data_IF_826301775845
#
_entry.id   IF_826301775845
#
_cell.length_a   1.000
_cell.length_b   1.000
_cell.length_c   1.000
_cell.angle_alpha   90.00
_cell.angle_beta   90.00
_cell.angle_gamma   90.00
#
_symmetry.space_group_name_H-M   'P 1'
#
loop_
_entity.id
_entity.type
_entity.pdbx_description
1 polymer ?
#
# COMPACT_ATOMS: atom_id res chain seq x y z
N UNK A 1 -66.63 20.99 -32.84
CA UNK A 1 -65.73 21.42 -32.22
C UNK A 1 -65.33 20.19 -31.81
N UNK A 2 -63.61 19.86 -32.10
CA UNK A 2 -63.03 18.65 -31.51
C UNK A 2 -62.46 18.99 -30.21
N UNK A 3 -63.06 17.56 -29.38
CA UNK A 3 -62.19 17.70 -28.17
C UNK A 3 -61.01 16.70 -28.35
N UNK A 4 -60.02 17.11 -28.04
CA UNK A 4 -58.86 16.12 -27.93
C UNK A 4 -58.62 15.47 -27.39
N UNK A 5 -57.92 14.03 -27.42
CA UNK A 5 -57.88 12.61 -26.66
C UNK A 5 -56.35 12.95 -26.34
N UNK A 6 -55.95 13.78 -25.09
CA UNK A 6 -54.53 13.38 -24.37
C UNK A 6 -53.98 11.81 -24.23
N UNK A 7 -53.50 11.59 -25.21
CA UNK A 7 -52.64 10.27 -24.43
C UNK A 7 -51.31 10.36 -23.81
N UNK A 8 -51.20 9.73 -22.71
CA UNK A 8 -49.87 9.62 -21.42
C UNK A 8 -48.72 9.13 -21.90
N UNK A 9 -48.07 9.88 -22.03
CA UNK A 9 -46.56 10.02 -22.53
C UNK A 9 -46.05 8.90 -21.83
N UNK A 10 -45.77 7.80 -21.49
CA UNK A 10 -44.90 6.80 -20.84
C UNK A 10 -45.45 5.41 -21.31
N UNK A 11 -44.60 4.82 -21.93
CA UNK A 11 -45.00 3.60 -22.42
C UNK A 11 -44.26 2.61 -23.10
N UNK A 12 -42.89 3.05 -22.81
CA UNK A 12 -41.67 2.19 -23.29
C UNK A 12 -41.16 1.15 -22.34
N UNK A 13 -40.78 2.04 -20.79
CA UNK A 13 -40.59 0.88 -19.47
C UNK A 13 -41.84 0.55 -19.16
N UNK A 14 -42.88 1.10 -19.04
CA UNK A 14 -43.92 0.51 -18.37
C UNK A 14 -44.31 -0.85 -18.98
N UNK A 15 -44.29 -1.09 -20.51
CA UNK A 15 -44.40 -2.22 -21.31
C UNK A 15 -43.27 -3.44 -20.75
N UNK A 16 -42.01 -3.25 -20.65
CA UNK A 16 -41.17 -4.06 -20.79
C UNK A 16 -41.18 -4.42 -18.76
N UNK A 17 -41.35 -3.81 -17.71
CA UNK A 17 -41.41 -4.31 -16.65
C UNK A 17 -43.07 -4.92 -16.32
N UNK A 18 -43.96 -4.96 -17.66
CA UNK A 18 -44.80 -5.96 -17.43
C UNK A 18 -44.67 -7.16 -17.53
N UNK A 19 -43.81 -7.52 -18.27
CA UNK A 19 -42.83 -9.00 -18.45
C UNK A 19 -42.46 -9.69 -17.34
N UNK A 20 -42.07 -8.63 -16.65
CA UNK A 20 -41.22 -9.22 -15.59
C UNK A 20 -42.65 -9.58 -14.26
N UNK A 21 -43.46 -9.22 -14.40
CA UNK A 21 -44.90 -9.18 -13.16
C UNK A 21 -45.40 -10.83 -13.06
N UNK A 22 -44.45 -12.04 -12.66
CA UNK A 22 -44.86 -12.92 -13.04
C UNK A 22 -46.40 -13.39 -11.82
N UNK A 23 -46.62 -12.44 -10.91
CA UNK A 23 -47.85 -12.81 -10.44
C UNK A 23 -49.23 -12.15 -10.11
N UNK A 24 -50.12 -13.34 -9.99
CA UNK A 24 -51.15 -12.55 -10.57
C UNK A 24 -51.88 -11.57 -9.54
N UNK A 25 -52.79 -10.64 -10.06
CA UNK A 25 -52.49 -9.24 -9.14
C UNK A 25 -53.86 -9.24 -8.23
N UNK A 26 -53.98 -9.33 -7.04
CA UNK A 26 -54.58 -9.64 -5.97
C UNK A 26 -55.69 -8.44 -6.03
N UNK A 27 -57.08 -8.84 -5.82
CA UNK A 27 -58.29 -7.52 -5.70
C UNK A 27 -57.94 -6.20 -4.82
N UNK A 28 -58.43 -5.41 -5.40
CA UNK A 28 -57.91 -4.52 -4.56
C UNK A 28 -59.10 -3.30 -3.26
N UNK A 29 -59.77 -4.68 -3.25
CA UNK A 29 -60.63 -4.22 -1.61
C UNK A 29 -60.15 -5.31 -0.60
N UNK A 30 -58.42 -5.89 -1.04
CA UNK A 30 -58.28 -6.79 0.11
C UNK A 30 -57.07 -6.38 0.40
N UNK A 31 -56.50 -5.23 -0.49
CA UNK A 31 -55.21 -4.58 0.02
C UNK A 31 -54.99 -2.44 0.58
N UNK A 32 -54.82 -2.46 1.63
CA UNK A 32 -55.26 -1.30 2.04
C UNK A 32 -53.84 -0.50 1.85
N UNK A 33 -53.42 -0.04 0.71
CA UNK A 33 -52.20 0.64 0.50
C UNK A 33 -52.11 1.48 1.27
N UNK A 34 -51.46 1.73 2.04
CA UNK A 34 -51.00 3.32 2.75
C UNK A 34 -49.58 3.73 1.71
N UNK A 35 -50.03 5.25 1.49
CA UNK A 35 -49.13 5.92 0.94
C UNK A 35 -48.36 6.20 1.84
N UNK A 36 -47.55 5.57 2.81
CA UNK A 36 -46.71 5.91 3.77
C UNK A 36 -45.63 4.81 3.69
N UNK A 37 -46.59 3.62 3.82
CA UNK A 37 -46.26 2.32 3.67
C UNK A 37 -44.74 1.93 2.63
N UNK A 38 -44.92 2.27 1.39
CA UNK A 38 -44.23 2.84 0.34
C UNK A 38 -43.10 3.35 0.33
N UNK A 39 -42.60 4.45 1.01
CA UNK A 39 -42.02 5.23 1.27
C UNK A 39 -40.31 4.69 2.78
N UNK A 40 -41.46 3.99 3.47
CA UNK A 40 -40.67 2.79 4.47
C UNK A 40 -40.04 1.60 3.88
N UNK A 41 -40.78 1.53 2.71
CA UNK A 41 -40.37 0.53 1.84
C UNK A 41 -39.36 0.39 0.74
N UNK A 42 -39.17 1.78 0.40
CA UNK A 42 -37.78 1.97 -0.47
C UNK A 42 -36.48 2.56 0.28
N UNK A 43 -36.84 2.87 1.62
CA UNK A 43 -36.25 2.93 2.25
C UNK A 43 -35.02 2.33 2.95
N UNK A 44 -36.34 0.61 3.30
CA UNK A 44 -35.70 -0.45 3.65
C UNK A 44 -35.49 -1.03 2.68
N UNK A 45 -35.20 -0.92 1.27
CA UNK A 45 -34.63 -1.69 0.21
C UNK A 45 -33.51 -1.32 -0.02
N UNK A 46 -33.19 0.40 0.32
CA UNK A 46 -32.00 0.44 -0.20
C UNK A 46 -31.11 0.65 0.94
N UNK A 47 -31.19 0.36 2.39
CA UNK A 47 -30.52 0.06 3.37
C UNK A 47 -30.32 -1.71 3.16
N UNK A 48 -31.02 -2.41 2.97
CA UNK A 48 -30.88 -3.53 2.76
C UNK A 48 -29.82 -3.71 1.55
N UNK A 49 -30.05 -3.13 0.00
CA UNK A 49 -29.11 -3.15 -1.09
C UNK A 49 -27.96 -2.84 -0.31
N UNK A 50 -27.53 -2.06 0.61
CA UNK A 50 -26.07 -1.13 1.02
C UNK A 50 -25.64 -1.82 1.95
N UNK A 51 -26.28 -3.02 2.38
CA UNK A 51 -25.13 -4.14 3.28
C UNK A 51 -24.90 -4.74 2.46
N UNK A 52 -25.96 -5.40 1.67
CA UNK A 52 -25.73 -6.59 0.64
C UNK A 52 -24.30 -6.31 -0.10
N UNK A 53 -24.28 -4.65 -0.49
CA UNK A 53 -23.07 -4.08 -1.07
C UNK A 53 -21.98 -4.42 -0.28
N UNK A 54 -22.43 -4.05 1.21
CA UNK A 54 -20.80 -3.75 1.58
C UNK A 54 -20.17 -5.08 2.15
N UNK A 55 -21.11 -6.39 1.75
CA UNK A 55 -21.08 -7.69 2.28
C UNK A 55 -19.98 -8.14 1.45
N UNK A 56 -20.59 -8.27 -0.17
CA UNK A 56 -20.06 -8.35 -0.81
C UNK A 56 -18.75 -7.94 -1.64
N UNK A 57 -18.39 -6.26 -0.97
CA UNK A 57 -17.16 -5.93 -1.27
C UNK A 57 -16.19 -6.28 -0.12
N UNK A 58 -16.36 -6.69 1.11
CA UNK A 58 -16.00 -7.59 2.01
C UNK A 58 -15.67 -9.13 1.59
N UNK A 59 -16.46 -9.44 1.14
CA UNK A 59 -15.56 -10.76 0.56
C UNK A 59 -14.36 -10.49 -0.62
N UNK A 60 -14.81 -9.53 -1.17
CA UNK A 60 -13.88 -9.69 -2.64
C UNK A 60 -12.37 -9.28 -1.79
N UNK A 61 -12.65 -8.58 -0.64
CA UNK A 61 -11.51 -7.72 -0.64
C UNK A 61 -10.50 -8.99 0.07
N UNK A 62 -9.85 -8.75 -0.04
CA UNK A 62 -8.62 -10.11 0.72
C UNK A 62 -7.83 -9.15 2.36
N UNK A 63 -7.77 -10.53 2.93
CA UNK A 63 -7.57 -10.32 4.57
C UNK A 63 -5.82 -10.38 4.92
N UNK A 64 -5.48 -9.30 4.97
CA UNK A 64 -3.79 -9.43 5.72
C UNK A 64 -3.73 -9.88 7.28
N UNK A 65 -3.01 -11.38 7.52
CA UNK A 65 -2.96 -11.40 9.08
C UNK A 65 -1.75 -11.56 9.76
N UNK A 66 -0.98 -10.62 10.19
CA UNK A 66 -0.11 -10.86 10.58
C UNK A 66 0.30 -11.37 12.30
N UNK A 67 1.40 -12.31 12.11
CA UNK A 67 1.52 -12.97 13.42
C UNK A 67 3.26 -12.64 13.48
N UNK A 68 3.20 -11.97 14.62
CA UNK A 68 4.93 -11.93 14.95
C UNK A 68 5.63 -13.21 15.39
N UNK A 69 6.50 -14.19 14.74
CA UNK A 69 7.30 -15.04 15.17
C UNK A 69 8.61 -15.43 15.98
N UNK A 70 9.29 -16.11 17.14
CA UNK A 70 10.84 -15.73 16.86
C UNK A 70 11.19 -16.46 15.41
N UNK A 71 12.48 -15.91 14.79
CA UNK A 71 12.98 -16.08 13.21
C UNK A 71 13.91 -17.14 13.58
N UNK A 72 12.98 -18.56 12.81
CA UNK A 72 13.76 -19.98 13.12
C UNK A 72 14.45 -20.09 11.83
N UNK A 73 14.87 -19.34 10.99
CA UNK A 73 15.26 -19.56 9.83
C UNK A 73 16.60 -19.68 10.18
N UNK A 74 17.18 -21.38 9.50
CA UNK A 74 18.75 -21.54 9.81
C UNK A 74 20.01 -20.13 9.56
N UNK A 75 20.07 -19.31 10.12
CA UNK A 75 21.55 -18.94 9.65
C UNK A 75 22.53 -19.80 9.44
N UNK A 76 22.77 -21.07 9.94
CA UNK A 76 23.69 -22.23 8.83
C UNK A 76 23.73 -23.15 7.97
N UNK A 77 22.11 -22.80 7.27
CA UNK A 77 21.92 -24.27 6.52
C UNK A 77 22.38 -23.20 5.05
N UNK A 78 23.61 -22.64 4.59
CA UNK A 78 23.47 -21.53 3.11
C UNK A 78 22.64 -20.68 2.61
N UNK A 79 21.71 -20.45 3.25
CA UNK A 79 20.13 -19.73 2.52
C UNK A 79 21.18 -18.16 2.70
N UNK A 80 21.47 -17.55 1.86
CA UNK A 80 22.37 -15.51 2.37
C UNK A 80 21.35 -15.03 1.94
N UNK A 81 21.24 -13.97 2.39
CA UNK A 81 20.02 -12.82 2.22
C UNK A 81 20.84 -12.30 1.19
N UNK A 82 19.84 -12.02 -0.22
CA UNK A 82 20.00 -11.47 -1.05
C UNK A 82 19.42 -9.92 -1.25
N UNK A 83 20.79 -9.10 -1.35
CA UNK A 83 20.32 -7.29 -1.57
C UNK A 83 20.69 -7.20 -2.75
N UNK A 84 19.35 -6.79 -3.41
CA UNK A 84 19.07 -6.57 -4.13
C UNK A 84 19.08 -4.43 -4.05
N UNK A 85 19.88 -4.18 -4.92
CA UNK A 85 20.69 -2.79 -5.04
C UNK A 85 20.43 -1.80 -6.68
N UNK A 86 19.48 -1.06 -6.87
CA UNK A 86 19.56 -0.11 -7.68
C UNK A 86 19.96 1.34 -7.48
N UNK A 87 20.69 2.02 -7.33
CA UNK A 87 21.23 3.60 -6.84
C UNK A 87 22.19 4.33 -7.97
N UNK A 88 21.78 5.61 -7.92
CA UNK A 88 22.22 6.68 -8.68
C UNK A 88 23.02 7.46 -7.91
N UNK A 89 24.24 7.94 -8.07
CA UNK A 89 24.92 9.15 -7.09
C UNK A 89 25.18 9.92 -8.83
N UNK A 90 25.25 11.16 -8.06
CA UNK A 90 26.19 12.41 -9.27
C UNK A 90 27.63 12.36 -8.78
N UNK A 91 28.03 11.53 -9.37
CA UNK A 91 29.26 11.41 -9.61
C UNK A 91 30.02 10.49 -10.87
N UNK A 92 30.97 10.87 -11.24
CA UNK A 92 31.53 9.13 -12.18
C UNK A 92 31.68 8.40 -11.97
N UNK A 93 31.18 6.66 -12.63
CA UNK A 93 31.91 5.69 -12.25
C UNK A 93 33.55 4.98 -11.73
N UNK A 94 34.38 5.71 -12.74
CA UNK A 94 35.44 5.86 -12.23
C UNK A 94 36.09 6.41 -11.11
N UNK A 95 35.41 7.37 -10.15
CA UNK A 95 35.68 7.72 -9.14
C UNK A 95 35.04 7.25 -7.99
N UNK A 96 33.92 6.79 -8.24
CA UNK A 96 33.72 5.56 -6.90
C UNK A 96 33.94 4.15 -6.96
N UNK A 97 33.42 3.95 -5.92
CA UNK A 97 33.44 2.41 -5.06
C UNK A 97 32.55 1.74 -4.68
N UNK A 98 31.93 0.85 -4.43
CA UNK A 98 31.32 -0.04 -4.08
C UNK A 98 31.33 -1.19 -3.53
N UNK A 99 31.43 -1.36 -2.28
CA UNK A 99 31.80 -2.99 -1.20
C UNK A 99 30.92 -2.90 -0.20
N UNK A 100 30.73 -4.44 -0.21
CA UNK A 100 29.59 -4.99 1.18
C UNK A 100 30.73 -5.27 2.36
N UNK A 101 30.75 -4.77 2.84
CA UNK A 101 31.40 -5.51 4.48
C UNK A 101 30.62 -5.53 5.62
N UNK A 102 30.92 -7.65 5.75
CA UNK A 102 30.11 -8.15 6.87
C UNK A 102 31.35 -7.57 8.00
N UNK A 103 30.79 -8.21 9.13
CA UNK A 103 31.28 -7.90 10.55
C UNK A 103 32.56 -9.11 10.89
N UNK A 104 32.36 -9.65 9.39
CA UNK A 104 33.44 -10.83 9.67
C UNK A 104 34.91 -9.91 8.86
N UNK A 105 34.71 -8.92 8.40
CA UNK A 105 35.23 -8.29 7.52
C UNK A 105 36.03 -9.05 6.37
N UNK A 106 35.20 -9.68 5.79
CA UNK A 106 35.06 -10.74 4.39
C UNK A 106 34.67 -9.45 3.60
N UNK A 107 34.97 -9.00 2.94
CA UNK A 107 34.53 -8.44 1.87
C UNK A 107 33.93 -9.41 0.56
N UNK A 108 33.01 -9.00 0.43
CA UNK A 108 32.32 -9.83 -0.47
C UNK A 108 32.68 -8.71 -1.88
N UNK A 109 33.47 -8.96 -2.58
CA UNK A 109 33.97 -8.35 -3.68
C UNK A 109 33.27 -7.68 -4.84
N UNK A 110 33.78 -6.60 -5.40
CA UNK A 110 32.85 -5.55 -6.26
C UNK A 110 32.10 -6.76 -7.80
N UNK A 111 32.40 -7.65 -8.12
CA UNK A 111 32.10 -8.62 -9.20
C UNK A 111 30.31 -8.50 -9.54
N UNK A 112 29.68 -8.49 -8.42
CA UNK A 112 28.38 -8.66 -8.64
C UNK A 112 27.64 -7.03 -8.18
N UNK A 113 28.19 -6.31 -8.34
CA UNK A 113 27.10 -4.51 -8.67
C UNK A 113 28.09 -4.10 -10.45
N UNK A 114 27.04 -4.03 -10.93
CA UNK A 114 27.58 -3.10 -12.07
C UNK A 114 27.63 -1.73 -11.63
N UNK A 115 28.44 -1.15 -12.54
CA UNK A 115 28.85 0.40 -12.34
C UNK A 115 28.71 1.05 -13.86
N UNK A 116 27.74 1.76 -14.33
CA UNK A 116 27.48 2.30 -15.47
C UNK A 116 27.12 3.86 -15.60
N UNK A 117 27.91 4.52 -16.63
CA UNK A 117 28.20 5.87 -16.58
C UNK A 117 26.67 6.61 -17.08
N UNK A 118 25.94 7.21 -16.22
CA UNK A 118 24.30 7.52 -16.69
C UNK A 118 24.25 9.03 -16.38
N UNK A 119 23.43 9.63 -16.39
CA UNK A 119 22.85 11.08 -16.51
C UNK A 119 21.73 11.37 -15.30
N UNK A 120 22.57 11.88 -14.32
CA UNK A 120 21.80 11.93 -12.55
C UNK A 120 20.53 13.04 -13.12
N UNK A 121 19.45 11.95 -12.08
CA UNK A 121 18.09 13.07 -12.44
C UNK A 121 17.36 12.48 -11.45
N UNK A 122 16.69 13.82 -11.17
CA UNK A 122 15.83 13.90 -9.90
C UNK A 122 14.30 13.68 -10.01
N UNK A 123 13.87 13.63 -11.55
CA UNK A 123 12.60 13.56 -11.50
C UNK A 123 11.62 12.19 -11.10
N UNK A 124 11.13 12.37 -10.27
CA UNK A 124 9.97 11.23 -9.76
C UNK A 124 10.16 10.54 -8.64
N UNK A 125 11.76 11.27 -8.24
CA UNK A 125 12.18 10.71 -6.69
C UNK A 125 11.89 11.66 -5.87
N UNK A 126 11.26 11.14 -4.66
CA UNK A 126 10.72 12.36 -2.89
C UNK A 126 11.99 12.04 -2.10
N UNK A 127 11.96 13.61 -1.20
CA UNK A 127 12.94 13.04 -0.12
C UNK A 127 12.61 12.46 1.00
N UNK A 128 13.23 11.88 1.50
CA UNK A 128 13.16 10.78 2.46
C UNK A 128 12.90 11.87 3.58
N UNK A 129 12.13 11.87 5.00
CA UNK A 129 12.10 12.27 5.79
C UNK A 129 11.15 11.50 7.05
N UNK A 130 11.99 11.37 8.21
CA UNK A 130 11.64 10.45 9.11
C UNK A 130 9.66 10.68 9.71
N UNK A 131 9.10 12.11 9.24
CA UNK A 131 7.71 12.46 9.59
C UNK A 131 6.97 11.95 8.14
N UNK A 132 7.55 11.30 6.84
CA UNK A 132 6.83 10.76 5.92
C UNK A 132 8.00 9.97 5.34
N UNK A 133 7.92 8.40 6.41
CA UNK A 133 8.19 7.60 5.69
C UNK A 133 8.00 6.60 4.71
N UNK A 134 6.83 6.84 3.71
CA UNK A 134 6.14 6.48 3.12
C UNK A 134 6.08 7.34 1.53
N UNK A 135 6.70 6.78 0.64
CA UNK A 135 5.73 7.51 -0.95
C UNK A 135 4.71 7.36 -0.91
N UNK A 136 3.71 8.30 -1.47
CA UNK A 136 2.49 8.13 -1.58
C UNK A 136 2.41 7.08 -2.83
N UNK A 137 1.15 6.45 -2.51
CA UNK A 137 0.84 5.30 -3.63
C UNK A 137 0.78 5.69 -4.73
N UNK A 138 1.62 5.05 -5.60
CA UNK A 138 1.86 5.31 -7.20
C UNK A 138 0.78 4.89 -7.33
N UNK A 139 -0.39 6.05 -7.83
CA UNK A 139 -1.88 5.47 -8.53
C UNK A 139 -1.36 5.59 -9.89
N UNK A 140 -1.62 4.30 -10.65
CA UNK A 140 -1.79 3.31 -11.71
C UNK A 140 -2.61 4.91 -12.70
N UNK A 141 -3.73 5.28 -12.06
CA UNK A 141 -4.54 6.36 -13.03
C UNK A 141 -4.11 7.54 -13.19
N UNK A 142 -3.21 7.90 -12.37
CA UNK A 142 -2.19 9.23 -12.50
C UNK A 142 -0.93 8.98 -13.42
N UNK A 143 -0.28 8.29 -13.20
CA UNK A 143 0.75 7.66 -14.37
C UNK A 143 0.31 7.40 -15.48
N UNK A 144 -0.63 6.98 -15.83
CA UNK A 144 -1.41 6.98 -17.03
C UNK A 144 -2.15 7.89 -17.61
N UNK A 145 -2.32 9.02 -16.70
CA UNK A 145 -3.03 9.97 -17.12
C UNK A 145 -1.99 11.11 -17.22
N UNK A 146 -0.89 10.69 -16.82
CA UNK A 146 0.35 12.16 -17.26
C UNK A 146 0.93 11.16 -18.47
N UNK A 147 1.06 10.03 -18.40
CA UNK A 147 1.48 9.57 -19.90
C UNK A 147 0.59 9.46 -20.93
N UNK A 148 -0.59 10.03 -21.20
CA UNK A 148 -2.05 9.91 -21.88
C UNK A 148 -1.84 11.72 -22.22
N UNK A 149 -1.63 12.31 -21.18
CA UNK A 149 -1.73 13.89 -21.86
C UNK A 149 -0.70 14.58 -22.42
N UNK A 150 0.15 13.27 -23.06
CA UNK A 150 1.63 13.88 -23.72
C UNK A 150 3.15 13.78 -22.66
N UNK A 151 3.27 13.74 -21.61
CA UNK A 151 4.39 13.51 -20.75
C UNK A 151 4.95 12.61 -21.10
N UNK A 152 6.34 13.05 -21.68
CA UNK A 152 7.38 12.11 -22.03
C UNK A 152 7.07 10.86 -21.67
N UNK A 153 6.98 10.31 -22.50
CA UNK A 153 6.85 8.39 -22.52
C UNK A 153 8.13 7.61 -21.16
N UNK A 154 7.60 6.98 -20.00
CA UNK A 154 8.21 6.08 -19.75
C UNK A 154 9.18 5.00 -20.35
N UNK A 155 10.05 6.21 -21.23
CA UNK A 155 11.10 5.07 -21.75
C UNK A 155 11.47 4.46 -20.54
N UNK A 156 11.68 3.15 -20.34
CA UNK A 156 13.02 2.29 -20.61
C UNK A 156 13.84 2.46 -21.53
N UNK A 157 14.14 3.57 -21.20
CA UNK A 157 15.64 4.39 -21.99
C UNK A 157 16.42 3.33 -21.54
N UNK A 158 17.66 2.65 -22.64
CA UNK A 158 19.21 2.00 -21.81
C UNK A 158 19.39 3.75 -21.48
N UNK A 159 20.56 4.06 -20.64
CA UNK A 159 21.21 5.18 -20.59
C UNK A 159 21.26 5.54 -21.61
N UNK A 160 21.32 6.67 -22.33
CA UNK A 160 21.66 7.69 -22.97
C UNK A 160 23.73 8.09 -22.95
N UNK A 161 24.39 7.75 -23.49
CA UNK A 161 25.95 7.92 -23.71
C UNK A 161 25.76 9.12 -23.36
N UNK A 162 26.36 10.20 -22.97
CA UNK A 162 26.38 11.62 -22.21
C UNK A 162 26.19 12.44 -23.11
N UNK A 163 25.13 13.60 -23.15
CA UNK A 163 25.44 15.13 -23.83
C UNK A 163 26.46 16.07 -22.86
N UNK A 164 27.26 16.28 -23.74
CA UNK A 164 28.04 17.85 -22.57
C UNK A 164 27.23 18.33 -22.18
N UNK A 165 26.70 18.91 -20.92
CA UNK A 165 26.05 19.58 -20.29
C UNK A 165 25.41 19.12 -19.02
N UNK A 166 25.15 17.85 -18.95
CA UNK A 166 24.04 17.53 -17.98
C UNK A 166 24.99 16.63 -16.82
N UNK A 167 24.64 16.43 -15.51
CA UNK A 167 25.03 16.08 -14.39
C UNK A 167 26.01 14.69 -14.80
N UNK A 168 26.59 14.54 -14.90
CA UNK A 168 27.63 13.10 -14.66
C UNK A 168 27.44 12.03 -13.91
N UNK A 169 26.24 11.19 -13.51
CA UNK A 169 25.83 10.08 -12.45
C UNK A 169 26.37 8.56 -12.60
N UNK A 170 26.31 8.35 -11.73
CA UNK A 170 27.11 6.45 -11.54
C UNK A 170 25.88 6.11 -11.03
N UNK A 171 25.12 4.59 -12.10
CA UNK A 171 24.25 3.68 -11.66
C UNK A 171 24.88 2.82 -11.37
N UNK A 172 24.79 2.35 -9.65
CA UNK A 172 25.28 1.18 -9.01
C UNK A 172 23.74 0.10 -9.32
N UNK A 173 23.75 -0.68 -9.72
CA UNK A 173 23.03 -1.87 -9.57
C UNK A 173 23.16 -3.34 -9.40
N UNK A 174 22.60 -4.06 -9.05
CA UNK A 174 22.72 -5.72 -8.84
C UNK A 174 22.27 -6.55 -7.81
N UNK A 175 22.73 -7.65 -7.96
CA UNK A 175 22.09 -8.30 -6.52
C UNK A 175 23.12 -8.97 -6.01
N UNK A 176 23.64 -9.23 -4.67
CA UNK A 176 24.62 -9.98 -4.32
C UNK A 176 24.71 -10.32 -3.12
N UNK A 177 24.62 -11.64 -3.09
CA UNK A 177 23.93 -12.68 -2.32
C UNK A 177 25.33 -12.55 -0.73
N UNK A 178 24.48 -11.87 0.42
CA UNK A 178 25.48 -11.88 1.61
C UNK A 178 25.03 -12.78 2.36
N UNK A 179 26.30 -13.36 3.28
CA UNK A 179 25.90 -14.04 4.81
C UNK A 179 24.43 -13.18 5.96
N UNK A 180 24.00 -13.93 6.13
CA UNK A 180 22.86 -13.00 6.72
C UNK A 180 22.98 -13.23 8.51
N UNK A 181 24.19 -12.00 8.21
CA UNK A 181 24.46 -11.58 9.36
C UNK A 181 24.95 -9.74 9.22
N UNK A 182 24.79 -8.96 10.35
CA UNK A 182 25.23 -7.62 10.48
C UNK A 182 26.32 -7.15 9.29
N UNK A 183 25.91 -6.51 8.46
CA UNK A 183 27.39 -5.79 7.61
C UNK A 183 26.54 -4.06 7.35
N UNK A 184 27.71 -3.67 6.26
CA UNK A 184 27.55 -2.36 5.86
C UNK A 184 28.29 -2.16 4.46
N UNK A 185 27.09 -1.48 3.48
CA UNK A 185 27.39 -1.05 2.19
C UNK A 185 28.16 0.15 2.18
N UNK A 186 29.48 0.11 1.85
CA UNK A 186 30.04 1.05 1.75
C UNK A 186 30.22 1.69 0.46
N UNK A 187 30.01 3.12 -0.16
CA UNK A 187 29.63 3.51 -1.20
C UNK A 187 30.43 5.01 -0.88
N UNK A 188 31.89 5.06 -1.66
CA UNK A 188 33.19 6.07 -1.02
C UNK A 188 33.52 6.17 -2.62
N UNK A 189 34.28 7.45 -2.16
CA UNK A 189 35.27 7.69 -4.06
C UNK A 189 36.93 7.34 -3.58
N UNK A 190 37.29 7.09 -4.37
CA UNK A 190 38.85 6.16 -4.52
C UNK A 190 39.34 7.50 -3.74
N UNK A 191 40.15 6.47 -2.89
CA UNK A 191 41.58 8.16 -2.12
C UNK A 191 40.39 8.08 -0.62
N UNK A 192 39.27 7.89 -0.78
CA UNK A 192 38.57 8.49 0.73
C UNK A 192 37.79 7.08 1.80
N UNK A 193 38.76 6.56 2.17
CA UNK A 193 38.44 5.26 2.73
C UNK A 193 39.01 4.40 2.55
N UNK A 194 39.15 4.38 1.20
CA UNK A 194 39.77 2.84 0.65
C UNK A 194 41.52 3.39 0.36
N UNK A 195 42.66 2.68 -0.05
CA UNK A 195 43.31 3.10 -0.47
C UNK A 195 43.47 3.06 -1.69
N UNK A 196 44.14 4.19 -2.23
CA UNK A 196 43.80 4.39 -4.19
C UNK A 196 44.43 5.51 -4.13
N UNK A 197 44.35 5.99 -5.52
CA UNK A 197 44.39 7.32 -6.18
C UNK A 197 43.20 8.22 -5.76
N UNK A 198 43.83 9.69 -5.02
CA UNK A 198 42.80 10.19 -4.44
C UNK A 198 42.07 11.10 -5.56
N UNK A 199 41.18 11.19 -5.09
CA UNK A 199 40.19 11.57 -6.46
C UNK A 199 40.10 13.51 -6.13
N UNK A 200 39.83 14.12 -6.80
CA UNK A 200 39.75 15.30 -6.73
C UNK A 200 38.20 15.93 -6.01
N UNK A 201 39.02 16.82 -4.42
CA UNK A 201 37.45 16.89 -4.03
C UNK A 201 36.16 17.87 -4.66
N UNK A 202 36.57 18.52 -5.65
CA UNK A 202 36.22 19.47 -6.35
C UNK A 202 34.70 18.54 -7.14
N UNK A 203 35.05 17.41 -7.56
CA UNK A 203 34.79 16.28 -8.66
C UNK A 203 33.61 15.24 -7.10
N UNK A 204 33.52 15.64 -6.35
CA UNK A 204 32.93 15.29 -5.09
C UNK A 204 31.28 15.61 -5.02
N UNK A 205 30.40 14.70 -4.66
CA UNK A 205 29.07 15.47 -4.90
C UNK A 205 28.59 13.94 -4.36
N UNK A 206 28.56 13.46 -3.54
CA UNK A 206 27.51 11.94 -2.60
C UNK A 206 25.94 12.58 -2.97
N UNK A 207 25.31 13.63 -3.77
CA UNK A 207 23.98 13.86 -4.02
C UNK A 207 23.81 11.98 -4.77
N UNK A 208 22.24 11.56 -4.23
CA UNK A 208 22.37 10.26 -4.45
C UNK A 208 20.85 9.33 -4.44
N UNK A 209 20.32 8.82 -5.39
CA UNK A 209 18.83 8.64 -5.23
C UNK A 209 18.76 7.14 -5.01
N UNK A 210 17.96 6.71 -4.41
CA UNK A 210 17.63 5.11 -4.22
C UNK A 210 16.38 4.72 -5.05
N UNK A 211 16.62 4.32 -6.16
CA UNK A 211 15.44 3.60 -7.07
C UNK A 211 14.65 2.78 -6.36
N UNK A 212 16.07 1.48 -5.85
CA UNK A 212 15.09 -0.14 -5.66
C UNK A 212 15.99 -0.11 -4.32
N UNK A 213 15.79 -0.62 -3.00
CA UNK A 213 16.76 -1.18 -2.42
C UNK A 213 15.57 -2.29 -1.66
N UNK A 214 15.97 -3.19 -1.30
CA UNK A 214 15.58 -4.68 -1.10
C UNK A 214 15.95 -6.00 -0.84
N UNK A 215 15.73 -6.47 0.45
CA UNK A 215 16.64 -7.62 0.91
C UNK A 215 15.64 -8.86 0.82
N UNK A 216 16.03 -9.83 -0.18
CA UNK A 216 15.45 -11.40 -0.16
C UNK A 216 14.38 -10.82 -1.67
N UNK A 217 13.70 -12.08 -1.72
CA UNK A 217 12.48 -11.71 -3.05
C UNK A 217 11.53 -10.70 -2.77
N UNK A 218 10.92 -9.98 -3.66
CA UNK A 218 9.40 -9.67 -3.77
C UNK A 218 8.28 -10.62 -3.61
N UNK A 219 7.60 -9.80 -2.96
CA UNK A 219 5.86 -9.95 -3.13
C UNK A 219 4.90 -8.82 -3.03
N UNK A 220 3.58 -9.64 -3.66
CA UNK A 220 3.07 -8.17 -3.44
C UNK A 220 2.53 -7.32 -2.30
N UNK A 221 2.87 -6.34 -2.33
CA UNK A 221 2.11 -5.05 -1.40
C UNK A 221 3.40 -5.01 -0.30
N UNK A 222 4.88 -5.94 -0.87
CA UNK A 222 5.93 -5.54 -0.50
C UNK A 222 6.15 -3.79 -0.75
N UNK A 223 6.33 -2.77 0.51
CA UNK A 223 6.50 -1.87 0.79
C UNK A 223 8.29 -1.50 1.06
N UNK A 224 9.28 -0.66 0.46
CA UNK A 224 10.08 -0.45 0.90
C UNK A 224 10.38 0.95 1.26
N UNK A 225 11.18 1.56 2.43
CA UNK A 225 10.59 3.15 2.61
C UNK A 225 11.68 3.73 2.18
N UNK A 226 12.92 3.14 1.44
CA UNK A 226 14.05 4.05 0.55
C UNK A 226 13.63 3.85 -0.57
N UNK A 227 12.74 3.25 -1.18
CA UNK A 227 12.60 2.94 -2.76
C UNK A 227 11.75 4.63 -3.42
N UNK A 228 12.41 4.87 -4.59
CA UNK A 228 12.06 6.20 -5.36
C UNK A 228 12.89 7.19 -4.39
N UNK A 229 13.84 7.19 -3.37
CA UNK A 229 14.20 8.22 -2.29
C UNK A 229 15.37 8.85 -3.30
N UNK A 230 15.65 10.46 -2.72
CA UNK A 230 16.60 11.54 -2.93
C UNK A 230 17.15 12.02 -1.92
N UNK A 231 18.57 12.06 -2.09
CA UNK A 231 19.31 13.16 -0.95
C UNK A 231 20.04 13.81 -1.70
N UNK A 232 20.43 14.93 -1.19
CA UNK A 232 21.29 16.27 -2.16
C UNK A 232 22.08 16.63 -0.71
N UNK A 233 23.70 16.11 -1.41
CA UNK A 233 24.63 16.50 -0.56
C UNK A 233 24.71 18.43 -0.75
N UNK A 234 25.51 19.06 0.78
CA UNK A 234 25.10 20.07 1.18
C UNK A 234 26.98 20.37 0.66
N UNK A 235 27.68 19.58 0.79
CA UNK A 235 29.24 19.60 0.64
C UNK A 235 29.97 18.53 0.07
N UNK A 236 30.91 17.98 -0.90
CA UNK A 236 31.64 17.35 -1.19
C UNK A 236 32.24 16.51 0.00
N UNK A 237 32.02 16.92 0.99
CA UNK A 237 32.77 15.89 2.29
C UNK A 237 31.42 15.36 2.96
N UNK A 238 30.56 15.48 2.41
CA UNK A 238 28.91 14.85 3.23
C UNK A 238 28.71 13.21 3.50
N UNK A 239 28.71 12.86 4.65
CA UNK A 239 28.59 11.37 5.07
C UNK A 239 26.90 11.27 5.47
N UNK A 240 26.65 10.11 4.38
CA UNK A 240 25.15 9.79 4.84
C UNK A 240 25.28 8.29 4.93
N UNK A 241 24.43 8.46 6.40
CA UNK A 241 24.24 6.88 7.25
C UNK A 241 22.71 6.77 7.08
N UNK A 242 22.34 5.35 6.89
CA UNK A 242 21.11 4.41 6.36
C UNK A 242 21.84 3.61 7.59
N UNK A 243 20.62 3.84 8.81
CA UNK A 243 20.53 2.11 9.47
C UNK A 243 19.49 1.66 9.40
N UNK A 244 19.43 0.37 8.75
CA UNK A 244 18.58 -0.33 8.60
C UNK A 244 18.25 -1.86 9.63
N UNK A 245 17.06 -1.32 9.72
CA UNK A 245 16.61 -2.90 10.62
C UNK A 245 15.90 -3.64 9.77
N UNK A 246 16.39 -5.00 9.41
CA UNK A 246 15.85 -6.24 8.42
C UNK A 246 15.25 -6.84 9.82
N UNK A 247 14.06 -7.28 8.99
CA UNK A 247 12.84 -8.07 10.05
C UNK A 247 12.59 -9.46 8.65
N UNK A 248 12.84 -10.25 9.23
CA UNK A 248 12.41 -11.57 8.17
C UNK A 248 11.13 -11.64 8.03
N UNK A 249 10.59 -11.57 6.74
CA UNK A 249 9.02 -12.24 7.11
C UNK A 249 8.66 -13.19 6.00
N UNK A 250 7.29 -13.96 6.23
CA UNK A 250 7.21 -15.20 5.53
C UNK A 250 5.83 -14.53 5.02
N UNK A 251 5.88 -15.22 3.97
CA UNK A 251 4.63 -15.02 3.14
C UNK A 251 3.96 -15.37 2.54
N UNK A 252 2.73 -16.40 3.15
CA UNK A 252 2.21 -17.23 2.74
C UNK A 252 0.97 -17.07 1.66
N UNK A 253 1.08 -17.40 0.50
CA UNK A 253 0.11 -17.34 -1.01
C UNK A 253 -1.43 -18.29 -0.38
N UNK A 254 -2.24 -17.57 -0.73
CA UNK A 254 -3.38 -17.96 -0.95
C UNK A 254 -4.15 -19.46 -1.94
N UNK A 255 -3.31 -20.84 -1.58
CA UNK A 255 -3.79 -21.51 -2.88
C UNK A 255 -4.08 -22.38 -2.35
N UNK A 256 -5.12 -23.47 -2.83
CA UNK A 256 -5.71 -25.08 -3.10
C UNK A 256 -4.84 -26.10 -3.37
N UNK A 257 -3.04 -26.08 -3.49
CA UNK A 257 -2.97 -26.96 -3.60
C UNK A 257 -1.16 -26.75 -2.69
N UNK A 258 -1.07 -26.97 -1.68
CA UNK A 258 0.41 -26.35 -0.59
C UNK A 258 0.60 -25.35 -0.59
N UNK A 259 0.45 -24.36 0.64
CA UNK A 259 1.10 -23.23 1.19
C UNK A 259 2.34 -23.01 0.67
N UNK A 260 2.79 -22.14 -0.62
CA UNK A 260 4.18 -21.61 -1.03
C UNK A 260 4.20 -20.55 0.20
N UNK A 261 5.48 -20.87 0.66
CA UNK A 261 6.09 -19.85 1.60
C UNK A 261 6.81 -19.36 0.88
N UNK A 262 6.81 -17.95 0.51
CA UNK A 262 7.71 -17.18 0.31
C UNK A 262 8.76 -16.87 1.60
N UNK A 263 10.37 -16.79 1.66
CA UNK A 263 10.45 -16.04 2.48
C UNK A 263 11.18 -14.88 1.68
N UNK A 264 11.25 -13.90 2.38
CA UNK A 264 11.34 -12.55 2.43
C UNK A 264 11.83 -11.31 3.23
N UNK A 265 12.44 -10.12 2.84
CA UNK A 265 12.56 -9.45 4.57
C UNK A 265 11.89 -7.99 4.06
N UNK A 266 11.44 -7.42 5.13
CA UNK A 266 10.76 -5.83 5.19
C UNK A 266 11.94 -5.33 6.01
N UNK A 267 12.18 -4.27 5.62
CA UNK A 267 12.70 -3.61 6.47
C UNK A 267 12.38 -2.01 6.96
N UNK A 268 13.07 -1.94 8.23
CA UNK A 268 12.82 0.13 8.74
C UNK A 268 14.30 0.78 8.47
N UNK A 269 14.22 2.24 8.37
CA UNK A 269 15.07 3.10 8.40
C UNK A 269 15.38 4.19 9.13
N UNK A 270 16.34 4.43 9.75
CA UNK A 270 16.74 5.84 9.97
C UNK A 270 18.00 6.27 9.32
N UNK A 271 17.79 7.57 9.10
CA UNK A 271 18.56 8.50 7.81
C UNK A 271 20.01 9.11 8.78
N UNK A 272 20.80 9.65 8.38
CA UNK A 272 21.65 10.95 9.25
C UNK A 272 22.40 11.21 8.70
N UNK A 273 22.61 12.08 8.11
CA UNK A 273 23.98 13.10 7.39
C UNK A 273 24.38 13.78 8.10
N UNK A 274 25.54 14.03 7.91
CA UNK A 274 26.57 14.97 8.62
C UNK A 274 27.68 15.24 7.37
N UNK A 275 28.14 16.45 7.55
CA UNK A 275 29.15 17.08 6.37
C UNK A 275 30.59 16.58 7.46
N UNK A 276 31.98 16.47 6.64
CA UNK A 276 32.96 16.43 7.59
C UNK A 276 34.00 17.45 7.32
N UNK A 277 34.62 18.02 8.19
CA UNK A 277 35.34 19.11 8.00
C UNK A 277 36.58 19.34 9.65
N UNK A 278 37.61 18.62 8.85
CA UNK A 278 38.44 18.34 9.43
C UNK A 278 39.40 19.73 10.58
N UNK A 279 39.12 20.59 9.59
CA UNK A 279 39.65 21.88 10.52
C UNK A 279 38.71 21.68 11.57
N UNK A 280 37.63 21.71 12.10
CA UNK A 280 36.63 21.96 13.11
C UNK A 280 36.60 20.56 14.00
N UNK A 281 37.65 19.59 13.51
CA UNK A 281 37.79 17.96 14.48
C UNK A 281 36.68 17.33 14.50
N UNK A 282 35.83 17.60 13.24
CA UNK A 282 35.04 16.75 12.67
C UNK A 282 35.76 15.07 11.51
N UNK A 283 36.59 14.62 11.98
CA UNK A 283 36.93 13.20 11.51
C UNK A 283 36.07 12.23 10.93
N UNK A 284 35.91 12.10 9.80
CA UNK A 284 35.34 10.87 8.85
C UNK A 284 35.83 10.69 7.87
N UNK A 285 35.13 9.43 7.16
CA UNK A 285 35.42 9.19 5.49
C UNK A 285 34.01 9.13 4.65
N UNK A 286 33.64 10.87 4.34
CA UNK A 286 32.67 11.04 3.33
C UNK A 286 32.17 10.13 2.40
N UNK A 287 30.63 9.79 2.21
CA UNK A 287 30.38 8.52 1.11
C UNK A 287 28.97 8.54 1.60
N UNK A 288 28.68 7.04 0.97
CA UNK A 288 27.16 6.67 1.20
C UNK A 288 27.49 5.24 1.91
N UNK A 289 26.41 5.20 3.52
CA UNK A 289 26.78 3.84 4.32
C UNK A 289 25.55 3.72 4.28
N UNK A 290 25.38 2.53 3.86
CA UNK A 290 24.41 1.44 4.51
C UNK A 290 24.32 0.46 5.14
N UNK A 291 24.17 0.70 6.35
CA UNK A 291 24.31 -0.11 7.60
C UNK A 291 23.14 -0.84 7.81
N UNK A 292 23.08 -2.43 7.42
CA UNK A 292 21.73 -3.06 7.73
C UNK A 292 22.35 -4.41 8.60
N UNK A 293 21.27 -4.14 10.05
CA UNK A 293 21.24 -5.25 11.06
C UNK A 293 19.86 -6.07 11.10
N UNK A 294 20.21 -7.71 11.67
CA UNK A 294 18.97 -8.27 11.25
C UNK A 294 18.57 -8.14 12.58
N UNK A 295 17.54 -8.30 12.49
CA UNK A 295 16.09 -8.54 13.79
C UNK A 295 15.69 -9.88 14.39
N UNK A 296 15.65 -9.84 15.25
CA UNK A 296 15.44 -11.92 15.95
C UNK A 296 14.21 -11.92 15.67
N UNK A 297 13.00 -11.09 15.65
CA UNK A 297 11.77 -11.28 15.19
C UNK A 297 11.55 -11.47 14.09
N UNK A 298 10.64 -12.08 13.21
CA UNK A 298 10.22 -12.46 12.08
C UNK A 298 8.60 -12.53 12.19
N UNK A 299 8.07 -11.80 11.16
CA UNK A 299 6.45 -11.76 10.33
C UNK A 299 5.59 -12.68 9.63
N UNK A 300 4.85 -13.75 10.19
CA UNK A 300 4.25 -14.33 9.54
C UNK A 300 3.22 -13.09 8.73
N UNK A 301 3.09 -13.59 7.34
CA UNK A 301 2.10 -12.70 6.83
C UNK A 301 1.22 -13.68 6.20
N UNK A 302 -0.14 -13.96 6.55
CA UNK A 302 -1.17 -14.63 5.92
C UNK A 302 -2.64 -14.07 5.33
N UNK A 303 -2.05 -14.37 3.85
CA UNK A 303 -3.17 -13.98 3.23
C UNK A 303 -4.47 -14.47 3.18
N UNK A 304 -5.46 -14.21 3.85
CA UNK A 304 -7.31 -15.31 3.94
C UNK A 304 -8.17 -14.45 3.18
N UNK A 305 -9.27 -15.27 2.49
CA UNK A 305 -10.12 -14.78 1.85
C UNK A 305 -11.35 -15.48 2.61
N UNK A 306 -12.52 -14.55 3.19
CA UNK A 306 -13.84 -15.33 3.33
C UNK A 306 -14.18 -16.41 2.20
N UNK A 307 -14.44 -17.54 2.60
CA UNK A 307 -15.16 -18.60 2.00
C UNK A 307 -16.62 -18.24 1.36
N UNK A 308 -16.97 -19.20 0.21
CA UNK A 308 -18.07 -18.63 0.01
C UNK A 308 -19.16 -19.11 1.45
N UNK A 309 -19.32 -20.03 1.96
CA UNK A 309 -20.24 -20.60 2.45
C UNK A 309 -20.07 -19.65 3.42
N UNK A 310 -18.97 -19.28 4.46
CA UNK A 310 -19.12 -18.00 5.46
C UNK A 310 -19.82 -16.69 4.52
N UNK A 311 -19.44 -16.18 3.73
CA UNK A 311 -20.65 -14.99 2.81
C UNK A 311 -21.87 -15.43 2.53
N UNK A 312 -22.36 -16.46 2.36
CA UNK A 312 -23.80 -17.02 2.12
C UNK A 312 -24.55 -16.75 3.40
N UNK A 313 -23.75 -17.19 4.90
CA UNK A 313 -24.47 -17.24 5.85
C UNK A 313 -24.39 -16.02 6.00
N UNK A 314 -23.36 -15.20 6.50
CA UNK A 314 -23.78 -13.78 6.43
C UNK A 314 -25.18 -13.30 5.87
N UNK A 315 -24.98 -13.30 4.41
CA UNK A 315 -26.11 -12.80 3.50
C UNK A 315 -27.75 -13.34 3.79
N UNK A 316 -27.71 -14.27 4.51
CA UNK A 316 -28.60 -14.80 4.85
C UNK A 316 -29.13 -13.91 6.80
N UNK A 317 -28.30 -13.95 7.11
CA UNK A 317 -28.43 -13.15 8.46
C UNK A 317 -28.63 -11.51 8.30
N UNK A 318 -28.46 -11.10 7.10
CA UNK A 318 -28.41 -9.69 6.92
C UNK A 318 -30.29 -9.71 6.58
N UNK A 319 -30.50 -10.46 5.51
CA UNK A 319 -31.77 -10.36 5.03
C UNK A 319 -32.57 -10.98 6.24
N UNK A 320 -32.59 -11.98 6.77
CA UNK A 320 -33.55 -12.23 8.01
C UNK A 320 -33.41 -11.40 9.30
N UNK A 321 -32.25 -10.72 9.19
CA UNK A 321 -32.42 -9.69 10.02
C UNK A 321 -33.09 -8.12 10.23
N UNK A 322 -32.94 -7.68 8.98
CA UNK A 322 -33.41 -6.59 8.24
C UNK A 322 -34.92 -7.11 8.64
N UNK A 323 -35.51 -8.00 7.66
CA UNK A 323 -37.10 -8.48 8.11
C UNK A 323 -37.75 -8.37 9.42
N UNK A 324 -37.13 -9.10 10.67
CA UNK A 324 -37.17 -9.46 11.70
C UNK A 324 -37.76 -7.90 12.58
N UNK A 325 -36.10 -6.94 12.25
CA UNK A 325 -36.10 -5.64 12.74
C UNK A 325 -37.42 -4.62 12.13
N UNK A 326 -37.37 -4.47 10.95
CA UNK A 326 -38.24 -3.70 9.76
C UNK A 326 -39.76 -4.21 10.82
N UNK A 327 -40.05 -5.61 10.98
CA UNK A 327 -41.53 -5.79 11.63
C UNK A 327 -41.46 -5.35 13.03
N UNK A 328 -40.70 -5.14 13.90
CA UNK A 328 -40.62 -5.14 14.90
C UNK A 328 -40.48 -3.28 15.44
N UNK A 329 -40.20 -2.43 14.45
CA UNK A 329 -40.38 -1.17 14.36
C UNK A 329 -41.62 -0.76 13.67
N UNK A 330 -42.16 -1.57 12.90
CA UNK A 330 -44.03 -1.59 12.71
C UNK A 330 -44.34 -1.63 13.73
N UNK A 331 -44.44 -2.73 14.33
CA UNK A 331 -45.51 -3.16 15.78
C UNK A 331 -45.03 -2.22 16.86
N UNK A 332 -43.73 -1.64 16.86
CA UNK A 332 -43.63 -0.75 17.85
C UNK A 332 -44.24 1.18 17.76
N UNK A 333 -44.02 1.45 16.26
CA UNK A 333 -44.51 2.60 16.12
C UNK A 333 -46.30 2.19 15.75
N UNK A 334 -46.99 1.26 15.54
CA UNK A 334 -48.48 0.98 16.02
C UNK A 334 -48.63 1.24 17.37
N UNK A 335 -47.60 0.67 18.42
CA UNK A 335 -48.18 0.41 19.84
C UNK A 335 -48.02 1.76 20.46
N UNK A 336 -47.03 2.63 19.67
CA UNK A 336 -47.01 3.54 20.33
C UNK A 336 -48.26 5.07 19.74
N UNK A 337 -48.63 4.40 18.61
CA UNK A 337 -49.80 5.21 18.06
C UNK A 337 -51.27 5.24 19.10
N UNK A 338 -51.05 3.87 19.72
CA UNK A 338 -52.03 3.18 20.48
C UNK A 338 -52.53 3.68 21.85
N UNK A 339 -51.00 4.75 22.71
CA UNK A 339 -51.06 4.63 23.48
C UNK A 339 -51.48 6.00 23.77
N UNK A 340 -51.87 7.25 22.95
CA UNK A 340 -52.62 8.45 22.91
C UNK A 340 -54.23 7.85 23.45
N UNK A 341 -54.59 6.97 22.80
CA UNK A 341 -56.15 6.30 23.15
C UNK A 341 -56.42 5.63 24.51
N UNK A 342 -55.43 5.04 24.77
CA UNK A 342 -55.40 4.59 26.10
C UNK A 342 -55.85 5.32 27.47
N UNK A 343 -55.06 6.42 27.12
CA UNK A 343 -54.53 7.61 28.05
C UNK A 343 -56.04 8.38 27.77
N UNK A 344 -56.60 9.02 27.04
CA UNK A 344 -57.80 9.47 26.56
C UNK A 344 -59.11 8.53 27.15
N UNK A 345 -59.23 7.43 27.44
CA UNK A 345 -60.29 6.94 27.50
C UNK A 345 -60.29 6.30 28.80
N UNK A 346 -59.31 6.73 29.94
CA UNK A 346 -58.66 6.25 31.26
C UNK A 346 -58.82 7.20 32.22
N UNK A 347 -59.62 8.59 32.03
CA UNK A 347 -59.88 9.19 33.02
C UNK A 347 -61.29 10.46 33.48
N UNK A 348 -62.41 9.74 33.29
CA UNK A 348 -63.29 10.50 33.49
C UNK A 348 -64.48 9.85 33.98
N UNK A 349 -63.85 8.83 35.17
CA UNK A 349 -64.96 7.83 36.09
C UNK A 349 -64.48 7.76 37.48
N UNK A 350 -64.44 8.96 37.86
CA UNK A 350 -64.11 9.22 38.93
C UNK A 350 -65.08 10.77 39.78
N UNK A 351 -65.72 10.71 39.67
CA UNK A 351 -66.44 11.56 41.34
C UNK A 351 -68.30 11.63 41.27
N UNK A 352 -68.71 11.85 42.17
CA UNK A 352 -70.28 11.86 42.75
C UNK A 352 -71.33 10.59 42.45
N UNK A 353 -71.30 10.09 42.87
CA UNK A 353 -73.05 10.44 44.11
C UNK A 353 -72.66 9.10 45.20
N UNK A 354 -72.41 9.81 46.47
CA UNK A 354 -73.41 9.85 47.38
C UNK A 354 -73.68 11.16 48.47
#
# INVERSE_FOLDING_TARGET
MSATASTPRGDRWSRRLSYLDAFPKIEKNITNASGSGGVVSIIVTIFLAYLILSELITWMTLKQEYEYLVDQTPSSGGAGLLINVDLTVAMPCNALRADVLDVSQSSIHIEEFKLVDTVFSSAGAHQYTNSNPTPPPLNVHELLRNAQRGGHALHFRLPSIGGEGRPKGCRIYGQAPVKKLSGMLHITALGHGYMGQHVDHELMNFTHRIDKLSFGHFYPGLHNPLDLSIEYATGPFDMFQYFISIIPTIYVEPGLLADNAILTNQYAVTDYQRSIDHSKGAHGTPGIFIRYDLEALSVRITETRQTFLHFLTRLCGIVGGVFVTAGMILNFSLWIGSLPQAILNGDLAGDSDQ
#
